data_IF_902176324403
#
_entry.id   IF_902176324403
#
_cell.length_a   1.000
_cell.length_b   1.000
_cell.length_c   1.000
_cell.angle_alpha   90.00
_cell.angle_beta   90.00
_cell.angle_gamma   90.00
#
_symmetry.space_group_name_H-M   'P 1'
#
loop_
_entity.id
_entity.type
_entity.pdbx_description
1 polymer ?
#
# COMPACT_ATOMS: atom_id res chain seq x y z
N UNK A 1 4.66 -31.19 33.73
CA UNK A 1 3.19 -30.84 32.98
C UNK A 1 2.86 -29.92 32.54
N UNK A 2 3.73 -28.41 32.38
CA UNK A 2 3.72 -27.22 31.74
C UNK A 2 3.43 -26.94 30.75
N UNK A 3 4.49 -27.31 29.59
CA UNK A 3 4.64 -26.92 28.87
C UNK A 3 4.04 -27.51 27.55
N UNK A 4 3.24 -28.97 27.63
CA UNK A 4 2.06 -28.81 26.35
C UNK A 4 0.82 -28.07 27.00
N UNK A 5 0.55 -27.46 27.63
CA UNK A 5 -0.67 -26.92 27.74
C UNK A 5 -0.73 -25.18 27.25
N UNK A 6 0.75 -24.35 27.21
CA UNK A 6 0.51 -23.55 26.87
C UNK A 6 0.66 -23.57 24.89
N UNK A 7 1.62 -24.55 24.81
CA UNK A 7 1.72 -24.95 22.87
C UNK A 7 0.20 -25.41 22.40
N UNK A 8 -1.02 -26.14 23.26
CA UNK A 8 -2.05 -25.71 22.88
C UNK A 8 -3.01 -24.79 22.56
N UNK A 9 -2.85 -23.97 23.35
CA UNK A 9 -3.37 -22.77 23.53
C UNK A 9 -3.03 -21.48 22.70
N UNK A 10 -1.18 -21.69 22.18
CA UNK A 10 -1.34 -21.12 21.21
C UNK A 10 -1.26 -21.27 19.75
N UNK A 11 -1.57 -22.88 19.47
CA UNK A 11 -2.06 -23.34 18.74
C UNK A 11 -3.37 -23.21 18.40
N UNK A 12 -4.42 -23.23 19.32
CA UNK A 12 -5.70 -22.47 18.83
C UNK A 12 -5.66 -21.07 18.68
N UNK A 13 -4.88 -20.10 18.86
CA UNK A 13 -5.08 -18.80 18.26
C UNK A 13 -4.79 -18.37 16.45
N UNK A 14 -4.06 -19.41 16.14
CA UNK A 14 -2.94 -19.88 15.17
C UNK A 14 -3.33 -20.71 14.14
N UNK A 15 -4.68 -21.40 14.53
CA UNK A 15 -5.02 -22.31 13.92
C UNK A 15 -5.85 -22.02 12.81
N UNK A 16 -5.41 -22.91 11.11
CA UNK A 16 -6.28 -22.32 10.40
C UNK A 16 -7.66 -23.22 9.76
N UNK A 17 -8.51 -22.90 8.73
CA UNK A 17 -9.03 -24.16 7.94
C UNK A 17 -8.19 -25.68 7.97
N UNK A 18 -7.28 -25.20 6.92
CA UNK A 18 -6.21 -26.26 6.41
C UNK A 18 -5.61 -26.97 7.57
N UNK A 19 -5.78 -26.65 8.94
CA UNK A 19 -5.21 -27.21 9.97
C UNK A 19 -6.41 -28.12 10.32
N UNK A 20 -7.33 -27.44 10.36
CA UNK A 20 -8.51 -29.06 10.93
C UNK A 20 -9.07 -29.37 9.91
N UNK A 21 -8.53 -29.30 8.12
CA UNK A 21 -9.14 -30.63 7.62
C UNK A 21 -8.12 -31.75 7.72
N UNK A 22 -7.17 -31.05 8.33
CA UNK A 22 -5.92 -32.08 8.11
C UNK A 22 -6.20 -33.08 9.30
N UNK A 23 -6.73 -32.52 10.44
CA UNK A 23 -7.16 -33.33 11.63
C UNK A 23 -8.42 -34.13 11.33
N UNK A 24 -9.33 -33.32 10.63
CA UNK A 24 -10.43 -34.36 10.25
C UNK A 24 -10.14 -35.23 9.48
N UNK A 25 -9.49 -35.45 8.44
CA UNK A 25 -8.80 -36.13 7.80
C UNK A 25 -7.99 -37.72 8.43
N UNK A 26 -7.55 -37.24 9.72
CA UNK A 26 -6.87 -38.62 10.30
C UNK A 26 -8.14 -39.00 11.56
N UNK A 27 -9.55 -38.73 11.21
CA UNK A 27 -10.56 -39.15 12.15
C UNK A 27 -10.94 -38.54 13.42
N UNK A 28 -10.29 -37.20 13.49
CA UNK A 28 -10.22 -36.20 14.86
C UNK A 28 -11.52 -35.63 14.74
N UNK A 29 -11.78 -35.55 15.44
CA UNK A 29 -13.24 -34.69 15.59
C UNK A 29 -12.86 -33.28 15.85
N UNK A 30 -13.47 -32.02 15.05
CA UNK A 30 -12.87 -30.55 15.12
C UNK A 30 -14.10 -29.92 14.97
N UNK A 31 -15.41 -30.22 15.46
CA UNK A 31 -16.35 -29.62 15.28
C UNK A 31 -16.04 -28.39 16.30
N UNK A 32 -15.83 -29.04 18.17
CA UNK A 32 -15.45 -27.55 18.58
C UNK A 32 -14.55 -26.60 17.99
N UNK A 33 -13.70 -27.24 17.58
CA UNK A 33 -12.80 -25.65 16.56
C UNK A 33 -13.10 -24.88 15.59
N UNK A 34 -13.90 -25.81 14.74
CA UNK A 34 -14.57 -25.09 13.81
C UNK A 34 -15.65 -23.66 14.41
N UNK A 35 -16.33 -24.11 15.03
CA UNK A 35 -17.00 -23.24 16.01
C UNK A 35 -16.07 -21.94 16.41
N UNK A 36 -15.22 -22.21 16.95
CA UNK A 36 -14.48 -21.29 17.59
C UNK A 36 -13.47 -20.62 16.49
N UNK A 37 -13.02 -21.10 15.48
CA UNK A 37 -12.44 -20.18 14.44
C UNK A 37 -13.44 -19.70 13.91
N UNK A 38 -14.62 -20.26 13.95
CA UNK A 38 -15.91 -19.27 13.50
C UNK A 38 -16.10 -17.69 14.21
N UNK A 39 -15.90 -18.14 15.24
CA UNK A 39 -16.34 -16.85 16.50
C UNK A 39 -15.07 -16.20 16.51
N UNK A 40 -13.67 -16.01 16.06
CA UNK A 40 -13.38 -15.50 16.25
C UNK A 40 -13.19 -14.40 14.66
N UNK A 41 -13.20 -15.32 14.06
CA UNK A 41 -13.75 -14.48 12.21
C UNK A 41 -14.39 -13.82 12.36
N UNK A 42 -15.46 -13.77 13.16
CA UNK A 42 -17.08 -13.02 13.63
C UNK A 42 -16.38 -11.62 14.29
N UNK A 43 -15.61 -12.34 14.96
CA UNK A 43 -15.52 -10.88 16.06
C UNK A 43 -14.44 -10.06 15.32
N UNK A 44 -13.25 -10.84 14.16
CA UNK A 44 -12.29 -10.28 13.57
C UNK A 44 -12.88 -9.31 12.99
N UNK A 45 -13.84 -9.80 11.98
CA UNK A 45 -14.90 -9.20 10.93
C UNK A 45 -15.62 -7.82 11.89
N UNK A 46 -16.23 -8.03 12.98
CA UNK A 46 -16.86 -7.06 13.89
C UNK A 46 -15.83 -6.02 13.69
N UNK A 47 -14.84 -5.93 14.38
CA UNK A 47 -13.59 -4.97 14.75
C UNK A 47 -13.20 -4.48 13.59
N UNK A 48 -13.04 -5.40 12.19
CA UNK A 48 -12.52 -4.91 11.00
C UNK A 48 -13.77 -3.68 10.79
N UNK A 49 -14.96 -4.26 10.43
CA UNK A 49 -15.79 -2.58 10.70
C UNK A 49 -15.68 -1.74 11.51
N UNK A 50 -15.65 -1.46 12.39
CA UNK A 50 -15.54 -0.77 13.83
C UNK A 50 -14.59 -0.10 12.82
N UNK A 51 -13.37 -0.60 12.55
CA UNK A 51 -11.54 -0.20 12.45
C UNK A 51 -11.92 0.76 11.27
N UNK A 52 -12.65 -0.39 10.36
CA UNK A 52 -12.69 1.05 8.92
C UNK A 52 -13.99 1.99 8.88
N UNK A 53 -14.71 2.14 10.17
CA UNK A 53 -15.77 3.16 10.70
C UNK A 53 -14.87 4.49 11.51
N UNK A 54 -13.91 4.01 11.79
CA UNK A 54 -13.45 5.14 13.20
C UNK A 54 -11.83 5.63 12.01
N UNK A 55 -11.31 4.47 11.38
CA UNK A 55 -10.23 5.11 10.76
C UNK A 55 -10.45 5.67 9.17
N UNK A 56 -11.35 6.62 9.15
CA UNK A 56 -11.70 6.94 7.62
C UNK A 56 -10.79 7.80 7.50
N UNK A 57 -10.12 8.31 6.30
CA UNK A 57 -9.28 8.99 5.59
C UNK A 57 -9.48 9.33 4.30
N UNK A 58 -10.46 10.02 4.06
CA UNK A 58 -10.46 10.49 2.15
C UNK A 58 -9.42 11.16 2.03
N UNK A 59 -9.55 11.45 0.75
CA UNK A 59 -8.69 12.21 -0.01
C UNK A 59 -9.42 13.08 -1.10
N UNK A 60 -8.92 14.10 -1.78
CA UNK A 60 -9.72 15.38 -2.57
C UNK A 60 -8.25 15.11 -3.92
N UNK A 61 -8.06 14.07 -4.42
CA UNK A 61 -6.99 14.31 -5.57
C UNK A 61 -7.45 14.99 -6.37
N UNK A 62 -8.33 15.34 -6.92
CA UNK A 62 -8.87 16.67 -7.71
C UNK A 62 -7.98 17.86 -7.24
N UNK A 63 -7.98 17.97 -5.99
CA UNK A 63 -7.12 19.56 -5.55
C UNK A 63 -4.92 19.63 -6.48
N UNK A 64 -5.03 18.48 -6.93
CA UNK A 64 -3.79 18.61 -7.40
C UNK A 64 -3.66 18.90 -9.29
N UNK A 65 -4.79 19.28 -9.43
CA UNK A 65 -5.41 19.76 -11.23
C UNK A 65 -4.41 20.75 -11.42
N UNK A 66 -4.44 21.93 -10.47
CA UNK A 66 -3.45 22.97 -10.77
C UNK A 66 -2.47 23.11 -11.28
N UNK A 67 -1.63 21.70 -10.34
CA UNK A 67 -0.20 21.46 -10.50
C UNK A 67 0.09 20.36 -11.60
N UNK A 68 -0.95 20.03 -12.56
CA UNK A 68 -0.45 18.97 -13.06
C UNK A 68 0.51 18.92 -14.23
N UNK A 69 0.11 20.78 -15.06
CA UNK A 69 1.08 21.24 -15.88
C UNK A 69 2.36 21.10 -15.71
N UNK A 70 3.55 20.63 -16.60
CA UNK A 70 4.53 21.20 -16.85
C UNK A 70 4.76 21.70 -18.31
N UNK A 71 6.01 22.91 -18.04
CA UNK A 71 6.91 22.92 -16.75
C UNK A 71 5.87 24.00 -15.68
N UNK A 72 5.96 23.31 -14.36
CA UNK A 72 5.35 24.10 -12.97
C UNK A 72 6.17 25.46 -12.57
N UNK A 73 4.84 26.21 -12.39
CA UNK A 73 5.91 27.62 -11.54
C UNK A 73 6.22 27.38 -10.36
N UNK A 74 6.63 28.15 -10.10
CA UNK A 74 7.79 28.15 -8.76
C UNK A 74 6.99 28.95 -7.70
N UNK A 75 6.14 29.91 -7.81
CA UNK A 75 5.53 30.38 -7.28
C UNK A 75 4.09 29.71 -6.63
N UNK A 76 3.78 28.66 -6.80
CA UNK A 76 3.05 27.64 -6.34
C UNK A 76 3.38 27.39 -4.95
N UNK A 77 2.06 26.72 -4.01
CA UNK A 77 2.51 26.17 -2.80
C UNK A 77 3.45 24.69 -3.22
N UNK A 78 2.68 24.02 -4.20
CA UNK A 78 3.10 23.02 -4.85
C UNK A 78 4.66 23.35 -4.63
N UNK A 79 5.35 24.07 -5.02
CA UNK A 79 6.81 23.71 -5.55
C UNK A 79 7.45 24.30 -4.31
N UNK A 80 7.04 24.80 -3.43
CA UNK A 80 7.64 25.37 -2.03
C UNK A 80 7.61 23.98 -1.00
N UNK A 81 6.77 23.41 -1.35
CA UNK A 81 6.66 22.59 -0.12
C UNK A 81 7.31 21.23 -1.00
N UNK A 82 7.42 21.04 -2.09
CA UNK A 82 7.99 19.97 -2.67
C UNK A 82 9.45 20.54 -3.15
N UNK A 83 9.88 21.38 -3.79
CA UNK A 83 11.31 21.16 -4.22
C UNK A 83 12.34 21.51 -3.16
N UNK A 84 11.92 21.94 -1.52
CA UNK A 84 12.89 22.80 -0.95
C UNK A 84 13.84 23.89 -1.15
N UNK A 85 15.22 23.42 -0.47
CA UNK A 85 16.17 24.61 -0.61
C UNK A 85 17.10 24.24 -2.18
N UNK A 86 17.16 25.44 -3.02
CA UNK A 86 18.02 24.73 -3.78
C UNK A 86 19.41 24.65 -3.61
N UNK A 87 20.29 23.65 -4.27
CA UNK A 87 21.57 23.48 -4.07
C UNK A 87 22.54 24.48 -4.93
N UNK A 88 23.37 24.23 -3.94
CA UNK A 88 24.96 25.60 -4.25
C UNK A 88 25.30 24.93 -5.78
N UNK A 89 25.46 24.37 -6.45
CA UNK A 89 26.00 23.35 -7.73
C UNK A 89 24.61 22.33 -8.16
N UNK A 90 24.27 22.52 -9.31
CA UNK A 90 23.33 22.18 -9.85
C UNK A 90 22.23 22.38 -9.89
N UNK A 91 21.70 24.11 -9.55
CA UNK A 91 20.46 24.92 -9.35
C UNK A 91 19.93 24.57 -11.13
N UNK A 92 20.05 24.56 -12.06
CA UNK A 92 19.70 23.90 -13.27
C UNK A 92 19.03 22.82 -13.21
N UNK A 93 19.77 21.57 -12.74
CA UNK A 93 18.96 20.63 -12.75
C UNK A 93 18.14 20.14 -11.79
N UNK A 94 18.42 21.02 -10.66
CA UNK A 94 17.62 21.16 -9.78
C UNK A 94 16.31 21.71 -10.15
N UNK A 95 16.29 22.93 -10.62
CA UNK A 95 15.04 23.61 -11.16
C UNK A 95 14.18 22.79 -12.12
N UNK A 96 15.06 22.45 -13.09
CA UNK A 96 14.44 20.85 -14.19
C UNK A 96 13.14 20.06 -13.86
N UNK A 97 13.92 19.44 -12.54
CA UNK A 97 14.02 18.20 -11.87
C UNK A 97 12.23 18.86 -11.28
N UNK A 98 12.03 20.28 -10.08
CA UNK A 98 10.63 20.50 -9.20
C UNK A 98 9.91 21.11 -10.52
N UNK A 99 10.00 22.03 -11.90
CA UNK A 99 9.20 22.32 -12.27
C UNK A 99 8.57 21.31 -13.11
N UNK A 100 9.49 20.01 -13.96
CA UNK A 100 9.06 19.37 -15.17
C UNK A 100 8.57 18.04 -14.70
N UNK A 101 8.80 17.62 -13.13
CA UNK A 101 8.63 15.95 -12.61
C UNK A 101 7.05 16.08 -12.38
N UNK A 102 6.88 14.83 -12.30
CA UNK A 102 5.09 14.60 -12.99
C UNK A 102 4.55 14.26 -11.38
N UNK A 103 3.22 14.36 -11.08
CA UNK A 103 2.47 13.96 -10.37
C UNK A 103 1.93 12.31 -11.06
N UNK A 104 2.50 11.68 -9.85
CA UNK A 104 1.86 9.82 -10.21
C UNK A 104 0.92 9.38 -8.79
N UNK A 105 0.15 9.07 -9.29
CA UNK A 105 -0.87 8.41 -8.19
C UNK A 105 -0.27 6.79 -7.95
N UNK A 106 0.17 6.90 -6.79
CA UNK A 106 0.95 5.21 -6.25
C UNK A 106 -0.31 4.40 -5.69
N UNK A 107 -0.99 3.48 -6.28
CA UNK A 107 -1.87 2.64 -5.26
C UNK A 107 -1.29 1.34 -4.21
N UNK A 108 -1.74 1.31 -3.36
CA UNK A 108 -0.91 0.36 -2.35
C UNK A 108 -1.09 -0.66 -2.28
N UNK A 109 -0.43 -2.06 -2.54
CA UNK A 109 -0.62 -3.20 -2.61
C UNK A 109 -0.85 -3.81 -0.99
N UNK A 110 0.79 -3.85 -0.40
CA UNK A 110 0.63 -4.27 1.18
C UNK A 110 1.06 -2.71 1.80
N UNK A 111 0.67 -2.71 3.26
CA UNK A 111 1.15 -2.09 3.90
C UNK A 111 1.14 -2.31 5.35
N UNK A 112 1.91 -1.84 6.65
CA UNK A 112 2.36 -2.60 7.45
C UNK A 112 0.55 -2.35 7.88
N UNK A 113 -0.35 -2.98 9.36
CA UNK A 113 -1.84 -2.43 9.64
C UNK A 113 -1.92 -1.44 10.87
N UNK A 114 -0.94 -1.10 11.10
CA UNK A 114 -0.68 0.32 11.94
C UNK A 114 -0.44 1.87 10.74
N UNK A 115 -0.29 1.17 10.11
CA UNK A 115 -0.04 2.59 9.32
C UNK A 115 -1.68 2.66 8.05
N UNK A 116 -2.57 1.79 9.28
CA UNK A 116 -4.15 2.38 8.05
C UNK A 116 -4.77 2.51 9.16
N UNK A 117 -3.98 2.95 10.35
CA UNK A 117 -4.88 3.42 12.11
C UNK A 117 -4.33 4.50 12.32
N UNK A 118 -4.98 5.83 12.91
CA UNK A 118 -4.70 6.93 13.46
C UNK A 118 -3.79 6.75 14.60
N UNK A 119 -3.01 7.77 15.11
CA UNK A 119 -2.28 7.04 16.58
C UNK A 119 -1.31 7.57 16.70
N UNK A 120 -0.41 7.72 17.84
CA UNK A 120 0.97 7.61 17.91
C UNK A 120 1.54 6.21 17.48
N UNK A 121 2.17 6.21 16.78
CA UNK A 121 2.98 5.00 16.22
C UNK A 121 4.33 5.34 17.10
N UNK A 122 5.08 4.10 16.85
CA UNK A 122 6.71 4.21 17.60
C UNK A 122 7.49 4.69 16.63
N UNK A 123 7.23 4.20 15.13
CA UNK A 123 8.13 5.18 14.43
C UNK A 123 7.06 5.43 13.49
N UNK A 124 7.59 6.77 13.02
CA UNK A 124 6.70 7.53 11.87
C UNK A 124 7.02 7.67 10.61
N UNK A 125 7.50 6.18 10.16
CA UNK A 125 8.20 5.52 8.65
C UNK A 125 7.19 4.34 8.54
N UNK A 126 6.49 4.12 7.66
CA UNK A 126 6.17 3.05 7.13
C UNK A 126 6.50 2.21 5.33
N UNK A 127 7.16 1.15 5.77
CA UNK A 127 6.80 0.50 4.24
C UNK A 127 5.79 0.30 3.80
N UNK A 128 5.82 0.72 2.57
CA UNK A 128 4.80 0.12 1.24
C UNK A 128 4.63 -0.63 0.45
N UNK A 129 4.41 -1.67 -0.12
CA UNK A 129 4.61 -1.85 -1.47
C UNK A 129 3.31 -1.06 -2.52
N UNK A 130 3.84 -0.12 -3.20
CA UNK A 130 3.23 1.00 -4.49
C UNK A 130 3.22 -0.19 -5.69
N UNK A 131 2.29 0.04 -6.25
CA UNK A 131 2.09 -0.17 -8.02
C UNK A 131 1.83 1.23 -8.50
N UNK A 132 2.39 2.16 -9.31
CA UNK A 132 2.30 2.83 -10.27
C UNK A 132 2.12 3.24 -11.77
N UNK A 133 1.59 3.59 -12.67
CA UNK A 133 2.27 3.91 -13.89
C UNK A 133 2.74 4.96 -14.52
N UNK A 134 3.66 5.27 -15.43
CA UNK A 134 4.22 6.55 -15.94
C UNK A 134 3.80 6.90 -17.33
N UNK A 135 3.00 6.26 -18.05
CA UNK A 135 2.31 6.61 -19.74
C UNK A 135 1.19 7.63 -19.08
N UNK A 136 0.84 8.18 -19.87
CA UNK A 136 0.22 9.38 -19.94
C UNK A 136 -1.26 8.88 -19.74
N UNK A 137 -1.60 7.47 -19.87
CA UNK A 137 -3.37 7.59 -20.35
C UNK A 137 -3.78 6.75 -18.72
N UNK A 138 -2.37 5.98 -17.56
CA UNK A 138 -2.40 5.76 -16.24
C UNK A 138 -2.06 6.40 -15.20
N UNK A 139 -1.05 7.41 -15.75
CA UNK A 139 -0.06 8.09 -14.14
C UNK A 139 -0.94 8.27 -13.40
N UNK A 140 -2.15 8.59 -13.22
CA UNK A 140 -2.94 9.31 -12.38
C UNK A 140 -4.39 8.61 -12.53
N UNK A 141 -4.58 7.33 -13.08
CA UNK A 141 -5.94 6.63 -13.09
C UNK A 141 -6.18 6.10 -11.84
N UNK A 142 -6.86 6.33 -11.46
CA UNK A 142 -7.92 6.18 -9.98
C UNK A 142 -8.37 4.65 -9.99
N UNK A 143 -9.26 4.39 -11.09
CA UNK A 143 -10.33 3.48 -11.38
C UNK A 143 -9.30 2.20 -12.00
N UNK A 144 -8.32 2.51 -12.66
CA UNK A 144 -7.06 1.31 -12.82
C UNK A 144 -6.37 0.82 -11.84
N UNK A 145 -5.72 2.06 -10.96
CA UNK A 145 -4.87 1.73 -9.75
C UNK A 145 -5.86 0.99 -8.66
N UNK A 146 -7.37 1.30 -8.11
CA UNK A 146 -7.73 0.54 -7.59
C UNK A 146 -8.21 -0.65 -8.23
N UNK A 147 -8.54 -0.80 -9.04
CA UNK A 147 -8.75 -2.44 -9.77
C UNK A 147 -7.49 -3.00 -9.87
N UNK A 148 -6.43 -2.69 -10.13
CA UNK A 148 -5.23 -3.60 -10.35
C UNK A 148 -4.74 -3.81 -8.46
N UNK A 149 -4.97 -3.19 -7.61
CA UNK A 149 -4.62 -3.37 -6.47
C UNK A 149 -5.51 -4.15 -5.25
N UNK A 150 -6.93 -4.14 -6.01
CA UNK A 150 -7.55 -4.46 -5.07
C UNK A 150 -6.96 -6.42 -5.45
N UNK A 151 -6.57 -6.06 -7.05
CA UNK A 151 -6.57 -7.85 -7.28
C UNK A 151 -4.81 -8.51 -6.90
N UNK A 152 -3.75 -7.51 -6.81
CA UNK A 152 -2.88 -8.04 -6.09
C UNK A 152 -2.89 -8.44 -4.59
N UNK A 153 -3.57 -7.33 -4.27
CA UNK A 153 -3.99 -8.03 -2.66
C UNK A 153 -4.86 -8.88 -2.22
N UNK A 154 -5.69 -9.43 -3.38
CA UNK A 154 -6.73 -10.79 -2.98
C UNK A 154 -5.88 -12.05 -3.50
N UNK A 155 -4.63 -11.99 -4.32
CA UNK A 155 -3.71 -12.55 -4.68
C UNK A 155 -2.77 -13.18 -3.10
N UNK A 156 -2.20 -11.73 -2.75
CA UNK A 156 -1.42 -11.60 -1.43
C UNK A 156 -1.91 -12.31 -0.20
N UNK A 157 -3.15 -12.52 0.13
CA UNK A 157 -3.80 -12.40 0.82
C UNK A 157 -4.40 -13.69 0.26
N UNK A 158 -4.64 -14.42 -0.08
CA UNK A 158 -5.07 -15.84 -0.94
C UNK A 158 -6.57 -15.93 -0.72
N UNK A 159 -7.19 -14.48 -1.28
CA UNK A 159 -8.44 -14.94 -1.40
C UNK A 159 -8.55 -15.24 -2.96
N UNK A 160 -7.70 -15.23 -3.80
CA UNK A 160 -7.62 -15.69 -5.10
C UNK A 160 -6.11 -16.32 -5.14
N UNK A 161 -6.20 -17.30 -6.33
CA UNK A 161 -4.58 -17.66 -7.14
C UNK A 161 -4.12 -16.78 -7.27
N UNK A 162 -2.31 -17.01 -7.19
CA UNK A 162 -1.67 -15.86 -7.44
C UNK A 162 -1.82 -16.06 -8.99
N UNK A 163 -2.15 -14.93 -10.24
CA UNK A 163 -1.81 -15.00 -11.57
C UNK A 163 -0.55 -15.48 -12.29
N UNK A 164 -0.44 -15.98 -13.27
CA UNK A 164 0.29 -15.91 -13.91
C UNK A 164 1.52 -14.72 -13.90
N UNK A 165 2.77 -14.52 -13.88
CA UNK A 165 3.29 -13.54 -14.10
C UNK A 165 3.47 -12.81 -12.57
N UNK A 166 2.69 -12.95 -11.45
CA UNK A 166 2.87 -12.12 -10.56
C UNK A 166 3.43 -12.87 -9.12
N UNK A 167 4.13 -14.23 -9.43
CA UNK A 167 4.69 -14.52 -8.59
C UNK A 167 5.87 -13.82 -7.99
N UNK A 168 7.03 -13.30 -8.67
CA UNK A 168 8.01 -11.87 -8.24
C UNK A 168 7.45 -10.84 -7.53
N UNK A 169 6.13 -10.70 -7.53
CA UNK A 169 5.35 -9.67 -6.74
C UNK A 169 5.12 -10.13 -5.54
N UNK A 170 4.66 -11.17 -5.00
CA UNK A 170 4.32 -11.63 -4.13
C UNK A 170 5.58 -12.61 -3.59
N UNK A 171 6.58 -12.69 -4.11
CA UNK A 171 8.19 -12.68 -3.54
C UNK A 171 8.38 -10.93 -2.87
N UNK A 172 8.22 -10.68 -3.46
CA UNK A 172 8.58 -9.05 -3.23
C UNK A 172 7.58 -8.46 -2.11
N UNK A 173 6.78 -8.74 -2.07
CA UNK A 173 5.29 -8.71 -0.58
C UNK A 173 6.14 -9.07 0.70
N UNK A 174 6.54 -10.48 0.55
CA UNK A 174 6.78 -11.04 1.31
C UNK A 174 8.46 -11.19 2.03
N UNK A 175 9.07 -10.51 1.01
CA UNK A 175 10.20 -10.20 1.31
C UNK A 175 10.45 -8.87 1.98
N UNK A 176 11.13 -8.79 3.05
CA UNK A 176 11.01 -6.99 3.17
C UNK A 176 12.50 -6.67 3.05
N UNK A 177 13.40 -7.44 2.41
CA UNK A 177 14.41 -6.88 1.82
C UNK A 177 14.69 -6.68 0.46
N UNK A 178 13.61 -7.11 -0.27
CA UNK A 178 13.41 -7.04 -1.72
C UNK A 178 12.82 -5.66 -1.74
N UNK A 179 13.93 -4.64 -2.64
CA UNK A 179 13.97 -3.30 -2.80
C UNK A 179 13.93 -3.22 -4.50
N UNK A 180 13.62 -3.76 -5.07
CA UNK A 180 13.95 -4.17 -6.52
C UNK A 180 12.56 -3.36 -7.32
N UNK A 181 12.58 -3.21 -9.01
CA UNK A 181 11.46 -2.39 -8.97
C UNK A 181 11.02 -3.72 -10.19
N UNK A 182 9.98 -3.62 -9.78
CA UNK A 182 9.18 -5.01 -11.07
C UNK A 182 8.04 -4.35 -12.12
N UNK A 183 7.90 -5.02 -13.06
CA UNK A 183 6.45 -4.54 -13.90
C UNK A 183 5.34 -5.59 -13.61
N UNK A 184 3.95 -5.11 -13.51
CA UNK A 184 3.31 -5.88 -13.59
C UNK A 184 3.06 -6.93 -14.92
N UNK A 185 2.58 -7.93 -15.09
CA UNK A 185 2.25 -8.97 -16.28
C UNK A 185 1.38 -8.53 -17.04
N UNK A 186 1.15 -8.72 -18.59
CA UNK A 186 0.71 -8.05 -19.41
C UNK A 186 -0.88 -8.10 -19.33
N UNK A 187 -1.10 -9.16 -18.61
CA UNK A 187 -2.45 -9.65 -18.22
C UNK A 187 -3.15 -8.33 -17.07
N UNK A 188 -2.38 -7.79 -16.38
CA UNK A 188 -2.80 -7.07 -15.53
C UNK A 188 -2.50 -5.21 -15.73
N UNK A 189 -1.01 -5.03 -16.68
CA UNK A 189 -0.78 -3.76 -16.95
C UNK A 189 -1.72 -3.07 -17.55
N UNK A 190 -2.68 -3.84 -18.77
CA UNK A 190 -3.80 -3.19 -19.54
C UNK A 190 -3.00 -2.06 -20.61
N UNK A 191 -1.91 -2.36 -20.85
CA UNK A 191 -0.64 -1.56 -21.68
C UNK A 191 -0.19 -0.74 -21.07
N UNK A 192 -0.01 -0.36 -19.72
CA UNK A 192 0.15 0.72 -18.96
C UNK A 192 1.86 0.51 -18.72
N UNK A 193 2.70 1.34 -18.90
CA UNK A 193 4.32 1.35 -18.11
C UNK A 193 4.51 1.31 -16.92
N UNK A 194 4.52 -0.03 -16.22
CA UNK A 194 3.96 0.15 -14.27
C UNK A 194 5.35 -0.09 -14.02
N UNK A 195 5.28 0.48 -12.44
CA UNK A 195 6.05 -0.10 -11.69
C UNK A 195 5.56 -0.83 -10.69
N UNK A 196 6.22 -1.36 -9.53
CA UNK A 196 5.91 -2.72 -8.57
C UNK A 196 7.08 -2.13 -7.60
N UNK A 197 7.56 -1.41 -6.71
CA UNK A 197 8.26 -1.54 -5.48
C UNK A 197 7.77 -1.21 -4.12
N UNK A 198 8.87 -1.23 -3.09
CA UNK A 198 8.26 -0.99 -1.98
C UNK A 198 9.26 0.62 -2.16
N UNK A 199 8.19 1.63 -0.90
CA UNK A 199 8.13 2.80 -0.78
C UNK A 199 8.64 2.92 0.56
N UNK A 200 9.07 4.36 1.17
CA UNK A 200 8.96 4.55 2.08
C UNK A 200 7.91 5.70 2.18
N UNK A 201 7.11 5.95 3.33
CA UNK A 201 6.27 7.51 3.23
C UNK A 201 5.97 7.74 4.85
N UNK A 202 6.36 8.97 5.44
CA UNK A 202 6.91 9.20 6.19
C UNK A 202 4.72 9.47 7.18
N UNK A 203 4.59 9.71 7.95
CA UNK A 203 3.27 10.18 9.24
C UNK A 203 2.89 11.35 8.62
N UNK A 204 3.93 12.47 8.72
CA UNK A 204 3.67 14.00 8.55
C UNK A 204 3.50 13.92 7.04
N UNK A 205 3.75 13.32 6.15
CA UNK A 205 3.58 13.39 4.43
C UNK A 205 1.94 13.02 4.53
N UNK A 206 1.96 11.89 4.91
CA UNK A 206 0.11 11.71 4.62
C UNK A 206 -0.92 12.65 5.52
N UNK A 207 -2.08 12.36 5.09
CA UNK A 207 -3.58 13.04 5.70
C UNK A 207 -3.55 11.99 6.92
N UNK A 208 -4.18 13.11 7.72
CA UNK A 208 -3.93 12.35 9.30
C UNK A 208 -3.05 11.97 10.18
N UNK A 209 -1.79 11.09 9.59
CA UNK A 209 -0.97 10.85 9.39
C UNK A 209 -0.69 9.24 9.82
N UNK A 210 -1.67 9.00 8.82
CA UNK A 210 -2.10 7.41 8.46
C UNK A 210 -2.54 7.41 6.69
N UNK A 211 -2.38 6.32 6.50
CA UNK A 211 -2.32 6.55 4.72
C UNK A 211 -4.23 6.61 4.26
N UNK A 212 -4.62 6.86 3.31
CA UNK A 212 -5.69 7.22 3.08
C UNK A 212 -6.35 6.12 2.67
N UNK A 213 -7.39 5.92 2.88
CA UNK A 213 -8.89 4.67 3.05
C UNK A 213 -9.18 4.68 1.44
N UNK A 214 -8.52 5.13 0.30
CA UNK A 214 -9.28 4.53 -0.78
C UNK A 214 -7.59 4.31 -1.53
N UNK A 215 -6.61 3.94 -0.63
CA UNK A 215 -5.04 3.20 -0.75
C UNK A 215 -4.63 3.97 -1.83
N UNK A 216 -4.94 5.36 -2.58
CA UNK A 216 -3.97 5.92 -3.35
C UNK A 216 -3.23 7.20 -2.56
N UNK A 217 -2.06 7.28 -2.93
CA UNK A 217 -0.94 8.06 -2.62
C UNK A 217 -0.32 8.94 -3.99
N UNK A 218 -0.22 10.31 -3.86
CA UNK A 218 0.15 10.93 -5.16
C UNK A 218 1.74 11.12 -4.45
N UNK A 219 2.78 10.89 -5.57
CA UNK A 219 3.92 10.98 -5.70
C UNK A 219 4.48 11.81 -6.45
N UNK A 220 5.48 12.15 -5.96
CA UNK A 220 6.07 13.33 -7.16
C UNK A 220 7.42 12.28 -8.24
N UNK A 221 7.49 12.84 -9.20
CA UNK A 221 8.30 11.49 -9.98
C UNK A 221 9.24 12.39 -10.85
N UNK A 222 10.62 12.23 -10.45
CA UNK A 222 11.43 12.56 -11.81
C UNK A 222 12.59 11.53 -11.77
N UNK A 223 12.95 11.18 -13.01
CA UNK A 223 14.19 10.28 -13.07
C UNK A 223 14.70 9.09 -12.01
N UNK A 224 13.38 8.31 -12.32
CA UNK A 224 13.47 6.97 -11.42
C UNK A 224 13.48 7.95 -9.48
N UNK A 225 13.14 8.86 -9.39
CA UNK A 225 13.13 9.24 -7.84
C UNK A 225 11.80 9.65 -7.96
N UNK A 226 10.97 9.01 -6.85
CA UNK A 226 9.62 8.95 -6.57
C UNK A 226 9.44 9.38 -4.83
N UNK A 227 9.17 10.75 -4.75
CA UNK A 227 8.87 10.94 -3.37
C UNK A 227 6.95 11.09 -3.05
N UNK A 228 6.62 10.71 -1.68
CA UNK A 228 5.62 11.51 -1.48
C UNK A 228 5.11 12.70 -1.14
N UNK A 229 4.13 13.78 -1.79
CA UNK A 229 3.64 14.60 -1.99
C UNK A 229 2.87 14.87 -0.29
N UNK A 230 2.87 16.00 -0.01
CA UNK A 230 2.40 16.39 1.46
C UNK A 230 0.93 16.28 1.39
N UNK A 231 0.72 15.54 2.41
CA UNK A 231 -1.16 15.41 2.36
C UNK A 231 -1.92 16.87 2.50
N UNK A 232 -1.60 17.98 2.48
CA UNK A 232 -2.14 19.42 2.46
C UNK A 232 -2.44 20.57 1.25
N UNK A 233 -1.68 19.15 0.58
CA UNK A 233 -2.04 19.62 -0.98
C UNK A 233 -2.81 18.96 -1.68
N UNK A 234 -3.84 18.11 -1.11
CA UNK A 234 -4.48 17.19 -1.61
C UNK A 234 -5.49 16.59 -0.39
N UNK A 235 -5.73 17.35 0.85
CA UNK A 235 -6.95 17.00 1.53
C UNK A 235 -7.53 18.22 1.91
#
# INVERSE_FOLDING_TARGET
MGFFKNAATEWEKTMTENDLDKMEAQGLDVTAYREKLAARRAQEAVQAKRDKEMWQNPTHLDKLAPYIATPRSMETPFFKKVAGKAPWLGKSKWLRKHTEGQIVYVGIINAPDEAWKGGKHEDDTHQIIGVYALDEKHIRNVEWLQKVTAVLRNMYEGKQPVAPGCEKIMDMISDESDWSNLKLPESLAEGADTCVRRLVVEDKELPKGYLPTNGIIPHFYWDGTIKCIHADLYI
#
